data_IF_424252151758
#
_entry.id   IF_424252151758
#
_cell.length_a   1.000
_cell.length_b   1.000
_cell.length_c   1.000
_cell.angle_alpha   90.00
_cell.angle_beta   90.00
_cell.angle_gamma   90.00
#
_symmetry.space_group_name_H-M   'P 1'
#
loop_
_entity.id
_entity.type
_entity.pdbx_description
1 polymer ?
#
# COMPACT_ATOMS: atom_id res chain seq x y z
N UNK A 1 -3.26 7.73 -3.27
CA UNK A 1 -5.11 8.55 -2.51
C UNK A 1 -5.41 6.65 -2.50
N UNK A 2 -5.45 6.03 -1.24
CA UNK A 2 -6.90 4.70 -0.76
C UNK A 2 -8.04 4.68 -1.23
N UNK A 3 -8.18 4.30 -2.54
CA UNK A 3 -9.95 4.15 -3.02
C UNK A 3 -10.14 3.32 -2.31
N UNK A 4 -11.08 3.34 -1.75
CA UNK A 4 -12.14 2.44 -0.35
C UNK A 4 -12.77 1.57 -1.73
N UNK A 5 -12.73 0.58 -2.40
CA UNK A 5 -13.35 -0.53 -3.14
C UNK A 5 -13.50 -1.75 -2.41
N UNK A 6 -14.49 -1.18 -1.12
CA UNK A 6 -15.24 -2.12 -0.61
C UNK A 6 -16.12 -1.63 0.69
N UNK A 7 -17.22 -1.63 0.10
CA UNK A 7 -18.17 -0.78 1.47
C UNK A 7 -17.99 0.66 1.58
N UNK A 8 -18.91 1.87 1.20
CA UNK A 8 -18.63 3.04 1.29
C UNK A 8 -18.98 3.74 2.04
N UNK A 9 -18.51 2.93 3.62
CA UNK A 9 -18.63 3.58 5.16
C UNK A 9 -17.31 3.77 5.76
N UNK A 10 -16.86 4.55 5.77
CA UNK A 10 -15.55 5.02 6.24
C UNK A 10 -14.73 6.23 5.41
N UNK A 11 -13.63 6.75 6.39
CA UNK A 11 -12.50 7.32 6.29
C UNK A 11 -12.07 7.22 4.36
N UNK A 12 -11.63 8.20 3.93
CA UNK A 12 -10.77 8.19 2.92
C UNK A 12 -9.28 8.25 3.48
N UNK A 13 -8.65 7.08 3.77
CA UNK A 13 -7.01 6.89 3.75
C UNK A 13 -6.17 7.40 3.01
N UNK A 14 -4.92 8.62 3.64
CA UNK A 14 -4.32 8.67 2.41
C UNK A 14 -2.70 8.36 3.60
N UNK A 15 -1.81 7.63 2.84
CA UNK A 15 -0.44 7.26 3.34
C UNK A 15 0.54 8.01 2.19
N UNK A 16 1.24 9.19 2.60
CA UNK A 16 2.01 9.57 2.34
C UNK A 16 3.35 8.96 2.39
N UNK A 17 3.89 8.62 1.22
CA UNK A 17 5.56 7.87 0.66
C UNK A 17 6.46 9.26 0.96
N UNK A 18 7.59 8.57 1.30
CA UNK A 18 8.57 10.00 1.50
C UNK A 18 9.24 11.12 -0.02
N UNK A 19 9.56 11.77 0.99
CA UNK A 19 9.85 13.22 -0.54
C UNK A 19 11.28 12.58 -0.95
N UNK A 20 11.77 12.10 -0.45
CA UNK A 20 13.12 11.19 -1.10
C UNK A 20 13.48 10.73 -1.67
N UNK A 21 13.86 10.40 -3.36
CA UNK A 21 13.95 8.93 -4.04
C UNK A 21 14.70 8.11 -3.17
N UNK A 22 15.55 8.00 -2.50
CA UNK A 22 16.24 7.18 -2.34
C UNK A 22 15.61 6.18 -1.05
N UNK A 23 14.79 7.35 -0.17
CA UNK A 23 14.09 6.69 1.08
C UNK A 23 12.49 6.00 0.29
N UNK A 24 12.13 6.54 -0.40
CA UNK A 24 10.95 5.45 -1.52
C UNK A 24 11.32 4.27 -2.01
N UNK A 25 12.97 4.16 -2.86
CA UNK A 25 13.18 3.03 -3.36
C UNK A 25 13.42 1.95 -2.07
N UNK A 26 14.07 2.58 -1.39
CA UNK A 26 14.11 1.63 0.35
C UNK A 26 12.38 1.28 1.10
N UNK A 27 11.35 2.03 0.76
CA UNK A 27 10.13 2.07 1.23
C UNK A 27 9.97 1.06 0.54
N UNK A 28 9.87 0.96 -0.86
CA UNK A 28 9.09 0.11 -1.78
C UNK A 28 9.96 -1.38 -1.93
N UNK A 29 10.90 -1.53 -1.41
CA UNK A 29 11.77 -2.87 -1.42
C UNK A 29 11.21 -3.24 0.01
N UNK A 30 11.16 -2.94 0.88
CA UNK A 30 10.95 -3.29 2.18
C UNK A 30 9.20 -3.67 2.16
N UNK A 31 8.28 -2.75 1.69
CA UNK A 31 7.09 -2.89 1.72
C UNK A 31 6.82 -4.10 0.31
N UNK A 32 7.60 -4.46 -0.29
CA UNK A 32 7.48 -5.56 -0.73
C UNK A 32 7.99 -7.02 -0.89
N UNK A 33 8.97 -6.80 0.28
CA UNK A 33 10.07 -8.10 0.99
C UNK A 33 9.56 -8.54 1.89
N UNK A 34 9.17 -7.69 2.79
CA UNK A 34 8.72 -7.83 4.45
C UNK A 34 7.00 -7.79 4.73
N UNK A 35 6.19 -7.02 4.23
CA UNK A 35 5.10 -6.67 4.33
C UNK A 35 4.14 -7.27 3.12
N UNK A 36 4.52 -8.40 2.25
CA UNK A 36 4.05 -8.95 0.69
C UNK A 36 3.09 -8.07 0.15
N UNK A 37 3.58 -6.35 0.06
CA UNK A 37 2.80 -6.04 -1.06
C UNK A 37 2.91 -6.30 -2.26
N UNK A 38 2.17 -5.81 -3.02
CA UNK A 38 2.16 -6.44 -4.46
C UNK A 38 1.74 -5.10 -5.56
N UNK A 39 2.75 -4.92 -6.31
CA UNK A 39 1.72 -3.84 -7.64
C UNK A 39 1.29 -5.10 -8.85
N UNK A 40 -0.11 -4.12 -8.92
CA UNK A 40 -0.64 -4.70 -10.19
C UNK A 40 -0.94 -3.61 -11.16
N UNK A 41 -1.01 -3.80 -12.20
CA UNK A 41 -1.55 -2.55 -12.95
C UNK A 41 -3.43 -3.07 -13.08
N UNK A 42 -3.81 -1.98 -13.08
CA UNK A 42 -5.67 -1.94 -12.94
C UNK A 42 -5.92 -1.15 -14.29
N UNK A 43 -6.80 -1.83 -15.18
CA UNK A 43 -7.57 -1.40 -16.33
C UNK A 43 -9.05 -0.49 -16.09
N UNK A 44 -9.18 0.28 -16.79
CA UNK A 44 -10.48 1.08 -17.11
C UNK A 44 -11.96 0.06 -16.37
N UNK A 45 -12.05 -0.80 -16.58
CA UNK A 45 -12.71 -2.09 -15.72
C UNK A 45 -12.87 -2.92 -14.46
N UNK A 46 -11.34 -2.13 -14.04
CA UNK A 46 -10.67 -2.64 -12.43
C UNK A 46 -10.24 -3.96 -12.76
N UNK A 47 -10.05 -4.51 -13.63
CA UNK A 47 -9.13 -5.39 -13.48
C UNK A 47 -7.50 -5.50 -13.00
N UNK A 48 -7.53 -6.50 -12.32
CA UNK A 48 -5.81 -6.32 -11.93
C UNK A 48 -5.13 -7.17 -12.50
N UNK A 49 -3.97 -6.68 -12.99
CA UNK A 49 -2.36 -7.56 -13.52
C UNK A 49 -1.57 -7.45 -13.02
N UNK A 50 -1.16 -8.96 -13.06
CA UNK A 50 0.46 -8.66 -12.21
C UNK A 50 1.55 -9.19 -13.06
N UNK A 51 2.77 -8.85 -12.90
CA UNK A 51 3.64 -9.64 -13.30
C UNK A 51 3.83 -11.47 -12.65
N UNK A 52 4.15 -12.45 -13.33
CA UNK A 52 3.86 -13.71 -12.57
C UNK A 52 2.58 -14.61 -12.86
N UNK A 53 1.63 -13.08 -13.42
CA UNK A 53 0.85 -13.53 -14.10
C UNK A 53 0.44 -14.41 -15.37
N UNK A 54 -0.63 -15.02 -15.87
CA UNK A 54 -0.83 -15.80 -17.48
C UNK A 54 -0.77 -14.22 -18.58
N UNK A 55 -0.29 -14.46 -19.84
CA UNK A 55 -0.44 -13.24 -20.41
C UNK A 55 -1.81 -13.05 -20.39
N UNK A 56 -2.45 -12.11 -20.87
CA UNK A 56 -3.90 -10.92 -21.38
C UNK A 56 -4.36 -11.42 -20.13
N UNK A 57 -4.16 -12.61 -19.04
CA UNK A 57 -5.41 -12.86 -18.09
C UNK A 57 -5.26 -12.04 -17.06
N UNK A 58 -6.46 -11.55 -16.58
CA UNK A 58 -6.68 -10.84 -15.23
C UNK A 58 -6.41 -11.87 -14.32
N UNK A 59 -5.58 -11.04 -12.93
CA UNK A 59 -5.41 -11.90 -11.82
C UNK A 59 -6.83 -11.72 -10.88
N UNK A 60 -7.26 -12.71 -10.47
CA UNK A 60 -8.54 -13.41 -9.76
C UNK A 60 -7.57 -12.98 -8.15
N UNK A 61 -7.83 -11.91 -7.71
CA UNK A 61 -7.69 -11.65 -6.13
C UNK A 61 -8.08 -12.63 -5.08
N UNK A 62 -7.43 -13.34 -4.75
CA UNK A 62 -7.76 -14.04 -3.76
C UNK A 62 -8.08 -12.87 -2.37
N UNK A 63 -9.18 -12.79 -1.50
CA UNK A 63 -9.81 -12.23 -0.73
C UNK A 63 -9.84 -12.16 0.61
N UNK A 64 -9.61 -13.74 0.90
CA UNK A 64 -8.61 -14.56 2.09
C UNK A 64 -7.48 -14.24 2.39
N UNK A 65 -6.62 -13.68 1.20
CA UNK A 65 -5.49 -13.90 1.45
C UNK A 65 -4.82 -11.91 1.35
N UNK A 66 -5.77 -11.59 0.68
CA UNK A 66 -5.09 -9.94 0.37
C UNK A 66 -6.68 -9.08 0.62
N UNK A 67 -6.37 -8.20 1.00
CA UNK A 67 -7.32 -6.80 1.45
C UNK A 67 -8.15 -6.55 -0.06
N UNK A 68 -9.13 -6.42 0.03
CA UNK A 68 -10.05 -5.98 -1.50
C UNK A 68 -9.70 -4.33 -1.22
N UNK A 69 -8.59 -3.23 -0.54
CA UNK A 69 -8.12 -2.15 -0.63
C UNK A 69 -7.30 -2.08 -1.34
N UNK A 70 -7.56 -1.45 -2.37
CA UNK A 70 -6.34 -0.69 -3.87
C UNK A 70 -5.89 0.88 -3.37
N UNK A 71 -4.19 0.88 -3.60
CA UNK A 71 -4.03 1.52 -3.42
C UNK A 71 -3.49 2.20 -4.39
N UNK A 72 -3.60 3.56 -4.42
CA UNK A 72 -3.42 4.20 -6.18
C UNK A 72 -1.95 5.05 -5.46
N UNK A 73 -1.12 4.77 -6.08
CA UNK A 73 0.13 5.77 -5.99
C UNK A 73 -0.58 7.40 -6.16
N UNK A 74 0.05 8.43 -5.64
CA UNK A 74 -0.30 9.64 -5.63
C UNK A 74 1.68 10.18 -5.67
N UNK A 75 1.96 11.11 -6.91
CA UNK A 75 3.35 11.39 -7.29
C UNK A 75 4.08 10.30 -7.65
N UNK A 76 5.48 10.49 -7.46
CA UNK A 76 6.84 9.39 -8.01
C UNK A 76 6.28 8.42 -7.79
N UNK A 77 6.96 7.11 -8.33
CA UNK A 77 7.00 5.63 -8.67
C UNK A 77 8.38 5.68 -7.95
N UNK A 78 8.79 4.94 -7.19
CA UNK A 78 10.43 4.19 -7.41
C UNK A 78 10.59 3.90 -8.16
N UNK A 79 11.91 3.60 -8.97
CA UNK A 79 12.02 2.98 -9.95
C UNK A 79 11.99 1.86 -10.05
N UNK A 80 12.04 1.29 -9.22
CA UNK A 80 12.01 -0.60 -8.78
C UNK A 80 10.24 -0.57 -9.41
N UNK A 81 9.33 0.30 -8.55
CA UNK A 81 7.89 0.29 -8.59
C UNK A 81 7.75 -0.01 -10.43
N UNK A 82 8.04 1.40 -10.70
CA UNK A 82 8.20 1.40 -12.50
C UNK A 82 8.34 0.50 -12.95
N UNK A 83 9.38 0.07 -13.39
CA UNK A 83 10.15 -1.42 -13.59
C UNK A 83 8.99 -2.43 -13.68
N UNK A 84 8.70 -3.31 -12.58
CA UNK A 84 7.87 -3.55 -11.94
C UNK A 84 6.16 -3.82 -13.15
N UNK A 85 5.93 -2.36 -13.16
CA UNK A 85 4.54 -1.49 -13.95
C UNK A 85 4.95 -1.95 -15.37
N UNK A 86 5.94 -1.10 -15.66
CA UNK A 86 6.41 -2.21 -17.41
C UNK A 86 6.64 -3.30 -17.75
N UNK A 87 7.31 -3.88 -16.92
CA UNK A 87 6.97 -5.84 -16.92
C UNK A 87 5.60 -6.26 -17.15
N UNK A 88 5.01 -5.42 -15.76
CA UNK A 88 3.77 -6.39 -16.22
C UNK A 88 2.90 -6.02 -17.56
N UNK A 89 2.93 -4.45 -18.29
CA UNK A 89 2.33 -3.32 -19.50
C UNK A 89 2.84 -4.80 -20.74
N UNK A 90 3.94 -5.00 -20.61
CA UNK A 90 4.93 -5.71 -21.32
C UNK A 90 4.33 -7.03 -21.93
N UNK A 91 4.08 -7.55 -20.20
CA UNK A 91 3.39 -9.43 -20.30
C UNK A 91 2.25 -9.30 -21.05
N UNK A 92 1.01 -8.56 -20.76
CA UNK A 92 -0.36 -8.55 -20.88
C UNK A 92 -0.83 -7.64 -22.05
N UNK A 93 0.24 -7.03 -22.38
CA UNK A 93 -0.86 -6.44 -23.79
C UNK A 93 -1.51 -5.13 -23.50
N UNK A 94 -2.25 -4.72 -24.33
CA UNK A 94 -3.27 -3.98 -24.18
C UNK A 94 -3.64 -2.71 -23.14
N UNK A 95 -2.22 -2.93 -22.25
CA UNK A 95 -2.57 -1.77 -20.70
C UNK A 95 -1.96 -0.47 -21.06
N UNK A 96 -2.68 0.05 -21.76
CA UNK A 96 -1.57 1.30 -22.27
C UNK A 96 -2.21 2.58 -21.13
N UNK A 97 -3.72 2.36 -21.01
CA UNK A 97 -4.47 3.69 -19.77
C UNK A 97 -4.41 2.76 -18.58
N UNK A 98 -3.74 1.62 -18.62
CA UNK A 98 -3.80 1.60 -16.97
C UNK A 98 -3.11 1.78 -15.87
N UNK A 99 -3.55 1.95 -14.49
CA UNK A 99 -2.33 2.37 -13.51
C UNK A 99 -2.53 1.60 -12.81
N UNK A 100 -1.14 1.97 -12.61
CA UNK A 100 -0.30 1.38 -11.35
C UNK A 100 -1.12 1.10 -10.35
N UNK A 101 -1.56 -0.16 -9.75
CA UNK A 101 -1.98 -0.12 -8.07
C UNK A 101 -1.19 -0.93 -6.95
N UNK A 102 -1.28 -0.61 -5.92
CA UNK A 102 -0.69 -1.33 -4.45
C UNK A 102 -1.55 -2.33 -4.18
N UNK A 103 -1.13 -3.36 -3.47
CA UNK A 103 -2.23 -4.55 -3.11
C UNK A 103 -1.85 -4.76 -2.20
N UNK A 104 -2.42 -5.09 -0.53
CA UNK A 104 -1.30 -5.64 0.68
C UNK A 104 -2.23 -6.86 0.80
N UNK A 105 -1.55 -7.58 1.91
CA UNK A 105 -1.74 -8.69 2.71
C UNK A 105 -3.51 -7.99 3.72
N UNK A 106 -4.12 -8.99 3.40
CA UNK A 106 -5.45 -8.68 4.49
C UNK A 106 -4.93 -8.37 6.04
N UNK A 107 -3.64 -9.07 6.44
CA UNK A 107 -3.14 -8.80 7.92
C UNK A 107 -2.54 -7.28 8.43
N UNK A 108 -1.75 -6.94 7.07
CA UNK A 108 -1.01 -5.56 7.06
C UNK A 108 -2.26 -4.49 7.52
N UNK A 109 -3.28 -4.76 6.48
CA UNK A 109 -4.53 -4.03 6.38
C UNK A 109 -4.85 -3.74 7.38
N UNK A 110 -5.25 -4.99 8.30
CA UNK A 110 -6.60 -5.31 9.70
C UNK A 110 -5.36 -4.34 10.29
N UNK A 111 -3.95 -4.51 10.71
CA UNK A 111 -3.31 -4.14 11.52
C UNK A 111 -3.21 -2.23 11.48
N UNK A 112 -2.77 -2.12 10.02
CA UNK A 112 -3.53 -0.59 9.75
C UNK A 112 -4.24 0.13 10.27
N UNK A 113 -5.60 -0.27 10.20
CA UNK A 113 -6.74 -0.19 10.35
C UNK A 113 -7.13 -0.10 11.62
N UNK A 114 -6.99 -1.06 12.25
CA UNK A 114 -7.20 -1.14 13.69
C UNK A 114 -6.51 -0.66 14.15
N UNK A 115 -4.99 -0.28 14.27
CA UNK A 115 -4.22 0.63 14.68
C UNK A 115 -4.33 2.19 14.17
N UNK A 116 -5.39 2.77 13.37
CA UNK A 116 -5.55 4.22 13.38
C UNK A 116 -6.79 4.21 13.92
N UNK A 117 -7.82 3.35 14.25
CA UNK A 117 -9.18 3.33 14.95
C UNK A 117 -8.39 3.56 16.13
N UNK A 118 -7.52 3.20 16.69
CA UNK A 118 -7.42 2.88 18.19
C UNK A 118 -6.71 4.64 18.29
N UNK A 119 -6.16 5.04 17.23
CA UNK A 119 -5.27 6.69 17.74
C UNK A 119 -6.16 6.94 17.61
N UNK A 120 -7.51 7.58 16.80
CA UNK A 120 -8.30 8.68 16.01
C UNK A 120 -9.48 8.45 17.29
N UNK A 121 -9.74 7.01 17.73
CA UNK A 121 -10.81 7.06 18.60
C UNK A 121 -11.85 6.87 18.14
N UNK A 122 -12.99 7.42 18.55
CA UNK A 122 -14.54 7.38 18.43
C UNK A 122 -14.63 8.09 17.10
N UNK A 123 -14.07 9.52 16.77
CA UNK A 123 -14.12 10.12 15.27
C UNK A 123 -13.71 9.13 14.38
N UNK A 124 -12.83 7.36 14.60
CA UNK A 124 -12.51 7.36 13.50
C UNK A 124 -13.74 6.74 12.12
N UNK A 125 -14.81 6.29 12.88
CA UNK A 125 -16.30 5.97 11.36
C UNK A 125 -16.29 6.88 10.82
N UNK A 126 -16.96 8.34 11.95
CA UNK A 126 -17.13 9.59 10.83
C UNK A 126 -16.52 10.04 10.21
N UNK A 127 -15.11 10.26 10.41
CA UNK A 127 -14.45 11.17 9.60
C UNK A 127 -14.05 10.99 8.01
N UNK A 128 -14.05 12.08 8.05
CA UNK A 128 -13.87 12.32 6.34
C UNK A 128 -12.45 11.89 5.33
N UNK A 129 -11.77 12.12 6.01
CA UNK A 129 -10.34 11.92 5.43
C UNK A 129 -9.19 11.91 6.64
N UNK A 130 -8.51 10.14 6.87
CA UNK A 130 -7.11 10.26 7.55
C UNK A 130 -5.90 10.52 6.89
N UNK A 131 -4.98 11.45 6.83
CA UNK A 131 -3.83 11.24 6.15
C UNK A 131 -2.25 10.99 7.36
N UNK A 132 -2.08 9.61 6.90
CA UNK A 132 -0.82 10.15 7.71
C UNK A 132 0.57 9.63 6.89
N UNK A 133 1.54 9.50 7.25
CA UNK A 133 2.65 9.24 6.24
C UNK A 133 3.61 7.75 6.73
N UNK A 134 4.39 7.29 5.57
CA UNK A 134 5.39 5.85 5.65
C UNK A 134 6.56 6.57 6.40
N UNK A 135 7.29 6.21 7.37
CA UNK A 135 8.57 6.08 7.54
C UNK A 135 9.22 5.05 8.09
N UNK A 136 10.61 4.52 7.80
CA UNK A 136 11.51 3.41 7.82
C UNK A 136 12.14 4.22 9.24
N UNK A 137 11.85 3.80 10.48
CA UNK A 137 12.87 3.84 11.70
C UNK A 137 13.38 2.85 12.22
N UNK A 138 14.78 2.70 12.33
CA UNK A 138 15.53 1.39 13.11
C UNK A 138 15.14 0.13 12.11
N UNK A 139 14.93 0.42 11.04
CA UNK A 139 14.10 -0.91 10.08
C UNK A 139 12.77 -1.49 10.50
N UNK A 140 12.22 -0.67 11.02
CA UNK A 140 10.37 -0.71 11.24
C UNK A 140 10.15 0.14 10.51
N UNK A 141 8.91 -0.54 9.99
CA UNK A 141 7.78 0.52 9.32
C UNK A 141 7.00 0.55 10.02
N UNK A 142 6.85 2.33 10.01
CA UNK A 142 5.98 3.13 11.22
C UNK A 142 4.99 4.03 10.20
N UNK A 143 3.94 4.06 10.49
CA UNK A 143 3.02 5.34 10.48
C UNK A 143 3.05 6.45 11.37
N UNK A 144 3.23 7.99 11.25
CA UNK A 144 3.32 8.42 12.05
C UNK A 144 2.81 9.89 10.90
N UNK A 145 2.83 11.17 11.88
CA UNK A 145 2.02 12.10 11.78
C UNK A 145 0.78 12.14 10.94
N UNK A 146 -0.25 11.85 11.83
CA UNK A 146 -1.69 10.84 11.55
C UNK A 146 -2.61 12.63 11.91
N UNK A 147 -2.90 12.92 10.98
CA UNK A 147 -4.15 13.69 10.62
C UNK A 147 -5.69 13.40 10.30
N UNK A 148 -6.46 14.02 11.41
CA UNK A 148 -7.87 13.33 11.35
C UNK A 148 -8.98 14.55 10.68
N UNK A 149 -9.56 14.52 9.62
CA UNK A 149 -10.35 16.05 9.29
C UNK A 149 -9.46 17.42 9.65
N UNK A 150 -8.03 17.07 9.17
CA UNK A 150 -7.34 18.55 9.60
C UNK A 150 -6.63 18.96 11.00
N UNK A 151 -7.52 18.02 11.79
CA UNK A 151 -6.55 17.72 13.12
C UNK A 151 -5.64 17.11 13.12
N UNK A 152 -4.22 16.83 14.23
CA UNK A 152 -3.46 16.15 14.12
C UNK A 152 -3.39 15.14 15.37
N UNK A 153 -3.92 14.31 15.28
CA UNK A 153 -3.49 12.88 16.16
C UNK A 153 -2.24 12.40 16.66
N UNK A 154 -2.23 12.18 17.85
CA UNK A 154 -0.92 12.14 18.97
C UNK A 154 -0.54 10.29 18.76
N UNK A 155 0.79 10.05 18.28
CA UNK A 155 0.93 8.91 18.35
C UNK A 155 1.51 8.61 16.99
N UNK A 156 1.77 7.02 16.95
CA UNK A 156 2.27 6.69 16.16
C UNK A 156 1.99 4.88 15.85
N UNK A 157 1.87 4.62 14.72
CA UNK A 157 1.86 3.45 14.89
C UNK A 157 3.17 2.34 14.10
N UNK A 158 3.14 0.88 14.61
CA UNK A 158 4.55 0.21 13.87
C UNK A 158 3.52 -0.94 13.47
N UNK A 159 3.69 -1.07 12.15
CA UNK A 159 3.52 -2.22 11.42
C UNK A 159 4.14 -3.63 11.33
N UNK A 160 3.53 -4.46 11.91
CA UNK A 160 4.43 -6.00 11.79
C UNK A 160 4.29 -6.78 10.51
N UNK A 161 6.03 -6.77 10.59
CA UNK A 161 6.24 -7.96 9.55
C UNK A 161 5.44 -9.11 8.96
N UNK A 162 4.84 -9.18 7.76
CA UNK A 162 4.18 -10.44 6.98
C UNK A 162 5.53 -11.65 7.15
N UNK A 163 6.61 -11.22 6.47
CA UNK A 163 7.69 -12.16 6.49
C UNK A 163 9.08 -12.02 7.19
N UNK A 164 8.48 -12.18 8.55
CA UNK A 164 9.32 -12.56 9.92
C UNK A 164 11.22 -13.12 9.32
N UNK A 165 11.22 -14.02 8.58
CA UNK A 165 12.51 -14.26 7.76
C UNK A 165 13.33 -13.71 6.78
N UNK A 166 12.70 -13.48 6.16
CA UNK A 166 12.94 -12.30 5.22
C UNK A 166 13.21 -10.96 5.28
N UNK A 167 12.68 -10.52 6.41
CA UNK A 167 12.88 -9.33 6.76
C UNK A 167 13.77 -8.79 7.70
N UNK A 168 14.69 -10.21 8.47
CA UNK A 168 15.95 -9.91 9.09
C UNK A 168 16.98 -10.22 8.58
N UNK A 169 17.22 -10.37 7.31
CA UNK A 169 18.36 -9.54 6.28
C UNK A 169 18.44 -8.60 5.87
N UNK A 170 17.38 -7.46 5.73
CA UNK A 170 17.52 -6.00 5.58
C UNK A 170 18.11 -5.28 6.52
N UNK A 171 17.97 -5.95 7.81
CA UNK A 171 18.21 -4.99 8.91
C UNK A 171 19.93 -5.80 9.90
N UNK A 172 20.92 -5.86 8.74
CA UNK A 172 22.04 -6.40 8.84
C UNK A 172 23.11 -5.55 7.93
N UNK A 173 22.45 -5.58 6.77
CA UNK A 173 23.26 -4.28 5.41
C UNK A 173 22.84 -2.48 6.01
#
# INVERSE_FOLDING_TARGET
MLRLLEFGSGPTIELAWPDSAGHRESLFALLGQCFGMQVALMDADGRLYVAEGQPNTPWNLNLDRFSGFIREPAGELSRQERQVAEQIRARHGGLVSASPVRVFPRTVDAHLLGGLRRLVGESYTTAQAIQARYRISGGRLVVERIVADGRMIQGRLELPPVARGACRRLART
#
